data_IF_733580064822
#
_entry.id   IF_733580064822
#
_cell.length_a   1.000
_cell.length_b   1.000
_cell.length_c   1.000
_cell.angle_alpha   90.00
_cell.angle_beta   90.00
_cell.angle_gamma   90.00
#
_symmetry.space_group_name_H-M   'P 1'
#
loop_
_entity.id
_entity.type
_entity.pdbx_description
1 polymer ?
#
# COMPACT_ATOMS: atom_id res chain seq x y z
N UNK A 1 -10.69 -16.19 -32.22
CA UNK A 1 -10.26 -16.53 -31.18
C UNK A 1 -8.90 -16.02 -30.26
N UNK A 2 -8.12 -16.04 -31.15
CA UNK A 2 -6.61 -15.40 -30.95
C UNK A 2 -6.92 -13.82 -30.52
N UNK A 3 -7.38 -12.92 -31.06
CA UNK A 3 -7.59 -11.35 -30.32
C UNK A 3 -8.09 -11.18 -28.82
N UNK A 4 -8.93 -12.38 -28.48
CA UNK A 4 -9.25 -12.17 -26.77
C UNK A 4 -8.17 -12.60 -26.20
N UNK A 5 -7.27 -13.45 -26.27
CA UNK A 5 -6.42 -13.70 -25.65
C UNK A 5 -5.48 -12.64 -25.17
N UNK A 6 -5.03 -11.66 -26.64
CA UNK A 6 -3.67 -10.83 -26.35
C UNK A 6 -4.59 -9.28 -25.51
N UNK A 7 -6.10 -9.30 -25.42
CA UNK A 7 -6.51 -9.04 -24.69
C UNK A 7 -6.74 -8.72 -23.45
N UNK A 8 -6.62 -10.53 -23.05
CA UNK A 8 -6.42 -10.57 -21.48
C UNK A 8 -5.05 -10.37 -20.90
N UNK A 9 -4.27 -11.12 -21.69
CA UNK A 9 -2.75 -10.49 -21.29
C UNK A 9 -2.32 -9.24 -21.02
N UNK A 10 -2.89 -7.80 -21.84
CA UNK A 10 -2.67 -6.48 -21.66
C UNK A 10 -3.63 -6.26 -20.57
N UNK A 11 -4.83 -6.84 -20.16
CA UNK A 11 -5.45 -6.22 -19.18
C UNK A 11 -4.33 -7.08 -17.81
N UNK A 12 -4.22 -8.32 -17.74
CA UNK A 12 -3.67 -8.30 -16.39
C UNK A 12 -2.28 -7.48 -16.06
N UNK A 13 -1.72 -7.02 -17.39
CA UNK A 13 -0.13 -6.51 -16.95
C UNK A 13 -0.80 -4.83 -16.55
N UNK A 14 -1.67 -4.40 -16.75
CA UNK A 14 -2.50 -3.15 -16.72
C UNK A 14 -3.25 -3.50 -14.78
N UNK A 15 -3.91 -4.57 -14.50
CA UNK A 15 -4.36 -4.84 -13.13
C UNK A 15 -2.91 -5.22 -12.47
N UNK A 16 -1.98 -5.18 -12.66
CA UNK A 16 -0.74 -5.73 -11.80
C UNK A 16 -0.06 -4.04 -11.52
N UNK A 17 -0.14 -3.44 -12.53
CA UNK A 17 0.71 -2.29 -12.48
C UNK A 17 -0.34 -0.96 -11.65
N UNK A 18 -1.90 -1.42 -11.64
CA UNK A 18 -2.66 -0.80 -10.52
C UNK A 18 -2.39 -1.36 -8.97
N UNK A 19 -2.48 -2.52 -9.02
CA UNK A 19 -1.95 -3.26 -7.75
C UNK A 19 -0.73 -2.30 -6.93
N UNK A 20 -0.05 -2.80 -7.82
CA UNK A 20 1.64 -2.14 -7.02
C UNK A 20 1.11 -0.43 -7.13
N UNK A 21 0.52 0.53 -8.02
CA UNK A 21 0.50 1.68 -7.46
C UNK A 21 -0.25 2.31 -6.52
N UNK A 22 -1.59 0.93 -6.40
CA UNK A 22 -2.57 1.39 -4.90
C UNK A 22 -1.73 0.66 -4.05
N UNK A 23 -1.20 0.14 -3.69
CA UNK A 23 -0.22 -0.37 -2.31
C UNK A 23 0.80 0.84 -2.23
N UNK A 24 1.72 1.39 -2.63
CA UNK A 24 2.17 2.61 -2.99
C UNK A 24 1.62 4.14 -2.45
N UNK A 25 0.23 4.11 -2.91
CA UNK A 25 -0.95 5.01 -2.43
C UNK A 25 -1.24 4.53 -1.12
N UNK A 26 -1.70 3.76 -0.76
CA UNK A 26 -1.73 3.25 0.56
C UNK A 26 -0.47 3.02 1.43
N UNK A 27 0.55 2.48 1.43
CA UNK A 27 1.61 2.57 2.47
C UNK A 27 1.89 4.32 2.77
N UNK A 28 1.34 5.28 1.87
CA UNK A 28 1.33 6.91 1.70
C UNK A 28 0.56 7.16 2.38
N UNK A 29 -0.84 6.95 2.13
CA UNK A 29 -1.98 7.48 3.06
C UNK A 29 -1.70 7.01 4.17
N UNK A 30 -1.12 5.74 4.76
CA UNK A 30 -0.79 5.42 6.65
C UNK A 30 0.40 6.45 7.01
N UNK A 31 1.20 7.06 6.49
CA UNK A 31 2.41 7.38 7.09
C UNK A 31 1.60 8.86 7.72
N UNK A 32 -0.21 9.29 6.62
CA UNK A 32 -0.55 10.64 7.12
C UNK A 32 -1.90 10.34 8.27
N UNK A 33 -1.89 8.76 7.88
CA UNK A 33 -3.25 8.60 8.51
C UNK A 33 -3.58 9.07 10.31
N UNK A 34 -4.47 9.52 10.68
CA UNK A 34 -4.73 10.15 12.05
C UNK A 34 -4.07 11.60 12.18
N UNK A 35 -3.73 12.31 11.23
CA UNK A 35 -3.24 13.78 11.19
C UNK A 35 -2.21 13.81 12.20
N UNK A 36 -2.73 15.27 12.98
CA UNK A 36 -1.80 15.78 14.31
C UNK A 36 -2.64 14.74 15.30
N UNK A 37 -1.95 13.66 16.12
CA UNK A 37 -2.15 13.61 17.28
C UNK A 37 -1.89 14.01 18.30
N UNK A 38 -2.04 15.57 18.35
CA UNK A 38 -1.83 16.29 19.79
C UNK A 38 -2.62 16.16 20.50
N UNK A 39 -3.72 15.96 20.38
CA UNK A 39 -5.45 15.45 21.18
C UNK A 39 -5.22 14.21 22.24
N UNK A 40 -4.01 13.71 21.75
CA UNK A 40 -3.80 12.41 22.12
C UNK A 40 -3.07 12.65 23.76
N UNK A 41 -3.54 13.12 24.64
CA UNK A 41 -3.10 12.83 26.08
C UNK A 41 -1.62 12.31 26.71
N UNK A 42 -1.64 10.76 27.10
CA UNK A 42 -0.69 10.07 26.74
C UNK A 42 0.49 10.12 25.58
N UNK A 43 1.65 10.14 26.15
CA UNK A 43 2.74 10.02 25.15
C UNK A 43 3.14 8.79 24.41
N UNK A 44 3.15 7.97 25.53
CA UNK A 44 3.23 6.26 25.02
C UNK A 44 2.24 5.63 24.16
N UNK A 45 0.99 6.23 24.58
CA UNK A 45 -0.18 5.53 23.70
C UNK A 45 -0.02 6.77 22.09
N UNK A 46 0.36 7.50 22.06
CA UNK A 46 1.00 8.42 20.65
C UNK A 46 1.83 8.02 20.22
N UNK A 47 2.76 7.53 20.96
CA UNK A 47 4.04 7.00 20.08
C UNK A 47 3.79 5.17 19.51
N UNK A 48 3.22 4.89 20.11
CA UNK A 48 2.35 3.43 19.77
C UNK A 48 1.44 3.73 18.67
N UNK A 49 0.98 4.57 18.38
CA UNK A 49 0.27 4.87 16.89
C UNK A 49 0.98 5.05 16.07
N UNK A 50 1.81 5.75 16.18
CA UNK A 50 2.88 6.43 14.87
C UNK A 50 3.73 5.07 15.08
N UNK A 51 4.22 4.14 15.77
CA UNK A 51 4.73 3.19 15.48
C UNK A 51 4.08 2.13 14.95
N UNK A 52 2.31 2.30 14.95
CA UNK A 52 1.77 1.34 14.37
C UNK A 52 1.58 1.66 12.87
N UNK A 53 1.26 3.38 12.57
CA UNK A 53 0.76 3.04 11.36
C UNK A 53 2.14 3.04 10.10
N UNK A 54 3.31 3.69 11.07
CA UNK A 54 4.65 3.24 10.29
C UNK A 54 5.12 1.98 9.81
N UNK A 55 4.71 0.94 11.12
CA UNK A 55 3.90 -0.80 10.31
C UNK A 55 3.40 -1.23 9.07
N UNK A 56 2.39 -0.12 8.90
CA UNK A 56 1.16 -0.66 8.41
C UNK A 56 1.30 -0.37 6.97
N UNK A 57 2.30 1.27 7.14
CA UNK A 57 3.10 1.54 5.90
C UNK A 57 4.26 0.73 5.01
N UNK A 58 4.86 0.58 5.86
CA UNK A 58 6.11 -0.77 5.89
C UNK A 58 5.65 -1.94 5.21
N UNK A 59 4.12 -2.45 5.69
CA UNK A 59 3.48 -3.64 5.38
C UNK A 59 3.07 -3.49 3.92
N UNK A 60 2.45 -2.64 3.16
CA UNK A 60 2.22 -2.48 1.98
C UNK A 60 3.32 -2.41 0.87
N UNK A 61 4.38 -1.82 1.86
CA UNK A 61 5.49 -1.80 0.47
C UNK A 61 6.15 -3.09 0.21
N UNK A 62 6.20 -3.96 1.49
CA UNK A 62 6.88 -5.26 1.42
C UNK A 62 5.87 -6.41 0.55
N UNK A 63 4.23 -6.06 0.79
CA UNK A 63 3.29 -6.80 -0.11
C UNK A 63 3.76 -6.08 -2.05
N UNK A 64 4.26 -4.73 -1.69
CA UNK A 64 4.02 -3.89 -3.46
C UNK A 64 5.72 -4.99 -4.14
N UNK A 65 6.63 -4.86 -3.32
CA UNK A 65 7.97 -5.44 -3.75
C UNK A 65 7.62 -7.17 -3.54
N UNK A 66 6.77 -7.69 -2.71
CA UNK A 66 6.34 -8.94 -3.45
C UNK A 66 5.84 -9.13 -4.78
N UNK A 67 4.27 -8.79 -4.64
CA UNK A 67 3.84 -8.85 -5.68
C UNK A 67 4.70 -8.25 -7.24
N UNK A 68 5.48 -7.35 -6.95
CA UNK A 68 6.33 -6.67 -8.54
C UNK A 68 7.20 -8.01 -8.51
N UNK A 69 8.00 -8.61 -7.53
CA UNK A 69 8.73 -10.09 -7.68
C UNK A 69 8.42 -11.56 -8.20
N UNK A 70 6.95 -10.81 -8.09
CA UNK A 70 6.44 -12.64 -8.42
C UNK A 70 5.48 -12.46 -10.10
N UNK A 71 5.53 -11.32 -10.63
CA UNK A 71 5.22 -10.79 -11.65
C UNK A 71 6.11 -10.65 -12.89
#
# INVERSE_FOLDING_TARGET
>A
RVRRWTEEVELLQEEMRRVLAFLQWQSDWWKTRGGDLSHVPDDTIRAGMIAYRERQAQLRLDMRERFKSLW
#
